data_IF_013320767992
#
_entry.id   IF_013320767992
#
_cell.length_a   1.000
_cell.length_b   1.000
_cell.length_c   1.000
_cell.angle_alpha   90.00
_cell.angle_beta   90.00
_cell.angle_gamma   90.00
#
_symmetry.space_group_name_H-M   'P 1'
#
loop_
_entity.id
_entity.type
_entity.pdbx_description
1 polymer ?
#
# COMPACT_ATOMS: atom_id res chain seq x y z
N UNK A 1 -12.77 -2.97 19.67
CA UNK A 1 -12.46 -2.63 18.48
C UNK A 1 -13.59 -1.74 18.54
N UNK A 2 -13.14 -0.64 17.14
CA UNK A 2 -13.74 0.71 16.56
C UNK A 2 -14.94 -0.25 15.58
N UNK A 3 -15.66 0.56 15.40
CA UNK A 3 -16.63 0.40 14.25
C UNK A 3 -15.94 0.59 12.83
N UNK A 4 -15.24 1.68 13.11
CA UNK A 4 -14.51 1.83 12.02
C UNK A 4 -13.27 1.09 11.81
N UNK A 5 -13.01 0.31 12.57
CA UNK A 5 -11.60 -0.69 11.99
C UNK A 5 -12.38 -1.78 11.57
N UNK A 6 -13.75 -2.30 11.89
CA UNK A 6 -14.95 -3.13 11.36
C UNK A 6 -14.78 -3.08 9.82
N UNK A 7 -15.16 -1.80 9.45
CA UNK A 7 -15.50 -1.17 8.19
C UNK A 7 -14.43 -1.20 7.29
N UNK A 8 -12.99 -1.10 7.54
CA UNK A 8 -12.04 -1.38 6.50
C UNK A 8 -11.68 -2.53 6.62
N UNK A 9 -12.05 -3.43 7.77
CA UNK A 9 -12.09 -5.01 7.25
C UNK A 9 -12.48 -5.35 6.42
N UNK A 10 -13.61 -4.92 6.12
CA UNK A 10 -14.24 -5.34 5.33
C UNK A 10 -14.38 -4.79 3.50
N UNK A 11 -13.74 -3.32 3.68
CA UNK A 11 -13.05 -2.98 2.07
C UNK A 11 -11.60 -3.85 1.86
N UNK A 12 -11.07 -3.98 3.11
CA UNK A 12 -9.51 -4.65 2.11
C UNK A 12 -9.57 -5.99 2.06
N UNK A 13 -11.05 -7.05 2.51
CA UNK A 13 -11.80 -8.05 2.08
C UNK A 13 -12.18 -8.34 0.47
N UNK A 14 -12.47 -6.73 0.13
CA UNK A 14 -13.33 -7.09 -1.04
C UNK A 14 -12.69 -7.21 -2.59
N UNK A 15 -12.76 -8.26 -3.48
CA UNK A 15 -11.40 -8.02 -4.04
C UNK A 15 -11.27 -7.26 -5.26
N UNK A 16 -12.69 -6.52 -5.24
CA UNK A 16 -12.92 -5.42 -6.31
C UNK A 16 -12.27 -4.19 -5.82
N UNK A 17 -11.78 -3.92 -4.56
CA UNK A 17 -11.30 -2.89 -3.90
C UNK A 17 -10.10 -2.88 -3.69
N UNK A 18 -9.55 -4.05 -3.24
CA UNK A 18 -7.66 -4.53 -2.83
C UNK A 18 -7.22 -5.49 -3.50
N UNK A 19 -6.19 -4.83 -3.44
CA UNK A 19 -5.39 -6.80 -4.28
C UNK A 19 -4.42 -7.14 -3.16
N UNK A 20 -4.09 -8.75 -3.63
CA UNK A 20 -3.23 -9.47 -2.79
C UNK A 20 -2.03 -9.12 -3.01
N UNK A 21 -0.90 -8.63 -1.75
CA UNK A 21 0.15 -8.26 -1.87
C UNK A 21 1.32 -9.66 -1.09
N UNK A 22 2.38 -9.50 -1.45
CA UNK A 22 3.46 -9.91 -0.22
C UNK A 22 4.20 -9.02 -0.16
N UNK A 23 5.09 -9.11 1.33
CA UNK A 23 5.50 -7.71 1.70
C UNK A 23 7.08 -8.89 2.09
N UNK A 24 7.87 -8.12 1.85
CA UNK A 24 9.27 -9.26 2.13
C UNK A 24 10.00 -7.97 3.18
N UNK A 25 9.98 -8.29 4.06
CA UNK A 25 10.75 -7.14 5.28
C UNK A 25 12.18 -7.64 5.01
N UNK A 26 13.25 -6.77 5.29
CA UNK A 26 14.76 -6.82 5.54
C UNK A 26 15.42 -7.88 5.87
N UNK A 27 14.99 -8.77 6.81
CA UNK A 27 15.24 -9.89 7.12
C UNK A 27 15.11 -11.39 6.64
N UNK A 28 13.72 -11.00 5.28
CA UNK A 28 13.82 -11.86 4.04
C UNK A 28 11.82 -12.73 4.75
N UNK A 29 11.44 -12.30 5.75
CA UNK A 29 10.28 -12.58 6.16
C UNK A 29 9.12 -12.07 4.91
N UNK A 30 8.57 -13.02 4.73
CA UNK A 30 7.20 -12.44 3.72
C UNK A 30 6.00 -12.77 4.23
N UNK A 31 5.21 -11.84 4.27
CA UNK A 31 3.40 -12.14 4.70
C UNK A 31 2.91 -11.21 3.48
N UNK A 32 1.60 -12.32 3.78
CA UNK A 32 0.54 -12.32 2.89
C UNK A 32 -0.25 -11.02 3.58
N UNK A 33 -0.55 -10.47 2.55
CA UNK A 33 -1.81 -9.53 2.68
C UNK A 33 -2.55 -9.05 1.93
N UNK A 34 -3.73 -7.71 2.22
CA UNK A 34 -4.40 -7.31 0.81
C UNK A 34 -4.35 -5.74 1.06
N UNK A 35 -4.15 -4.58 0.10
CA UNK A 35 -4.24 -3.42 0.19
C UNK A 35 -4.82 -2.72 -0.90
N UNK A 36 -5.46 -1.66 -0.92
CA UNK A 36 -6.11 -0.77 -1.65
C UNK A 36 -4.25 -0.45 -2.58
N UNK A 37 -4.50 -0.55 -3.81
CA UNK A 37 -3.57 0.00 -4.70
C UNK A 37 -4.19 1.10 -5.59
N UNK A 38 -3.06 2.23 -5.86
CA UNK A 38 -3.37 3.30 -6.27
C UNK A 38 -2.41 3.57 -7.64
N UNK A 39 -2.82 3.99 -9.10
CA UNK A 39 -1.63 4.02 -9.77
C UNK A 39 -1.95 5.02 -10.77
N UNK A 40 -0.65 6.04 -11.17
CA UNK A 40 -0.46 6.91 -11.55
C UNK A 40 -1.43 7.13 -12.79
N UNK A 41 -1.33 6.07 -13.89
CA UNK A 41 -2.04 5.74 -14.82
C UNK A 41 -3.60 6.07 -14.30
N UNK A 42 -4.27 5.68 -13.53
CA UNK A 42 -5.70 6.10 -13.41
C UNK A 42 -6.20 7.76 -12.55
N UNK A 43 -4.98 8.40 -12.77
CA UNK A 43 -5.40 9.72 -12.55
C UNK A 43 -5.38 10.67 -13.61
N UNK A 44 -6.47 11.56 -13.54
CA UNK A 44 -6.83 11.65 -14.53
C UNK A 44 -6.25 13.46 -15.18
N UNK A 45 -5.79 13.24 -16.42
CA UNK A 45 -4.89 14.35 -17.04
C UNK A 45 -5.13 15.65 -16.33
N UNK A 46 -4.27 16.57 -15.82
CA UNK A 46 -4.37 17.93 -15.78
C UNK A 46 -2.95 18.44 -16.12
N UNK A 47 -2.54 18.03 -17.21
CA UNK A 47 -1.24 19.15 -17.93
C UNK A 47 0.23 18.60 -16.54
N UNK A 48 0.70 19.52 -16.52
CA UNK A 48 1.78 19.75 -15.70
C UNK A 48 1.30 18.60 -13.96
N UNK A 49 0.39 18.82 -13.66
CA UNK A 49 0.29 18.27 -12.45
C UNK A 49 0.54 16.97 -12.30
N UNK A 50 -0.27 16.39 -13.50
CA UNK A 50 0.28 14.87 -13.57
C UNK A 50 1.24 14.32 -13.14
N UNK A 51 2.48 14.86 -13.52
CA UNK A 51 3.77 14.87 -13.68
C UNK A 51 4.37 14.83 -11.63
N UNK A 52 3.62 15.59 -10.57
CA UNK A 52 4.18 15.65 -9.42
C UNK A 52 3.18 14.48 -8.66
N UNK A 53 2.61 13.18 -9.54
CA UNK A 53 1.61 12.74 -8.65
C UNK A 53 2.00 11.10 -9.65
N UNK A 54 3.05 10.76 -9.94
CA UNK A 54 3.58 9.87 -10.66
C UNK A 54 3.96 9.10 -9.81
N UNK A 55 3.35 8.34 -8.60
CA UNK A 55 3.81 7.53 -7.50
C UNK A 55 2.64 6.46 -7.30
N UNK A 56 3.28 5.59 -7.69
CA UNK A 56 2.64 4.29 -6.65
C UNK A 56 1.86 4.11 -5.61
N UNK A 57 0.77 3.67 -5.23
CA UNK A 57 1.16 3.99 -3.62
C UNK A 57 -0.06 2.94 -3.20
N UNK A 58 0.11 2.26 -1.96
CA UNK A 58 -0.46 0.92 -1.54
C UNK A 58 -0.97 1.30 -0.24
N UNK A 59 -2.14 1.33 0.04
CA UNK A 59 -3.05 1.41 1.39
C UNK A 59 -3.02 -0.10 1.97
N UNK A 60 -2.14 -0.07 3.07
CA UNK A 60 -2.08 -1.31 3.90
C UNK A 60 -2.98 -1.55 5.02
N UNK A 61 -3.71 -2.52 5.92
CA UNK A 61 -3.59 -2.06 7.56
C UNK A 61 -2.61 -2.77 8.06
N UNK A 62 -2.29 -1.41 9.47
CA UNK A 62 -1.42 -1.96 10.48
C UNK A 62 -1.07 -3.35 10.94
N UNK A 63 -2.52 -4.15 11.57
CA UNK A 63 -2.40 -5.13 11.92
C UNK A 63 -1.78 -5.91 10.73
N UNK A 64 -2.25 -6.10 9.36
CA UNK A 64 -1.39 -6.87 8.75
C UNK A 64 -0.03 -6.56 8.38
N UNK A 65 0.30 -5.58 8.60
CA UNK A 65 2.00 -4.91 8.18
C UNK A 65 2.69 -4.02 9.45
N UNK A 66 2.78 -4.30 10.44
CA UNK A 66 2.87 -3.35 11.69
C UNK A 66 4.02 -2.85 11.21
N UNK A 67 5.25 -2.85 10.57
CA UNK A 67 6.40 -1.89 10.47
C UNK A 67 6.72 -2.61 9.14
N UNK A 68 6.15 -2.02 7.97
CA UNK A 68 6.74 -1.75 6.92
C UNK A 68 7.51 -0.72 6.65
N UNK A 69 9.08 -0.64 5.93
CA UNK A 69 10.19 0.15 6.30
C UNK A 69 10.49 0.29 4.69
N UNK A 70 11.61 1.51 4.56
CA UNK A 70 12.09 1.88 3.04
C UNK A 70 12.68 0.74 2.96
N UNK A 71 13.03 0.48 1.19
CA UNK A 71 13.49 -0.48 0.60
C UNK A 71 13.33 -1.78 0.99
N UNK A 72 12.21 -2.03 1.28
CA UNK A 72 11.41 -3.65 1.79
C UNK A 72 10.74 -3.65 0.14
N UNK A 73 10.24 -4.83 0.09
CA UNK A 73 9.71 -5.33 -1.11
C UNK A 73 8.53 -5.31 -1.10
N UNK A 74 7.88 -5.07 -2.12
CA UNK A 74 5.90 -5.09 -2.41
C UNK A 74 5.89 -6.06 -3.31
N UNK A 75 5.34 -7.33 -3.57
CA UNK A 75 5.02 -8.03 -4.64
C UNK A 75 3.47 -8.03 -4.66
N UNK A 76 3.10 -7.60 -6.00
CA UNK A 76 1.84 -7.79 -6.63
C UNK A 76 1.77 -7.91 -7.69
N UNK A 77 1.19 -9.73 -8.00
CA UNK A 77 1.15 -10.36 -9.31
C UNK A 77 2.59 -10.54 -9.47
N UNK A 78 2.86 -10.30 -10.88
CA UNK A 78 4.17 -10.01 -11.55
C UNK A 78 5.29 -9.23 -11.18
N UNK A 79 4.62 -8.19 -10.39
CA UNK A 79 5.14 -7.03 -10.35
C UNK A 79 6.46 -6.63 -8.70
N UNK A 80 7.10 -6.71 -8.96
CA UNK A 80 8.04 -6.31 -7.76
C UNK A 80 8.50 -4.71 -7.47
N UNK A 81 8.30 -4.26 -6.54
CA UNK A 81 8.30 -2.54 -5.98
C UNK A 81 9.32 -2.38 -4.85
N UNK A 82 10.02 -1.25 -4.42
CA UNK A 82 10.24 -1.46 -2.89
C UNK A 82 9.81 0.00 -2.73
N UNK A 83 9.74 -0.36 -0.82
CA UNK A 83 8.94 0.93 -0.74
C UNK A 83 9.61 2.30 -0.69
N UNK A 84 8.90 3.22 -1.11
CA UNK A 84 9.70 4.46 -1.15
C UNK A 84 9.62 5.23 -0.22
N UNK A 85 11.03 5.75 0.58
CA UNK A 85 10.59 6.96 1.48
C UNK A 85 10.04 6.00 2.93
N UNK A 86 9.59 7.04 4.22
CA UNK A 86 9.03 6.78 4.61
C UNK A 86 7.21 6.40 5.13
N UNK A 87 6.98 5.06 5.00
CA UNK A 87 5.38 5.25 5.28
C UNK A 87 4.62 5.78 6.53
N UNK A 88 3.33 6.60 5.86
CA UNK A 88 2.91 7.37 6.89
C UNK A 88 1.53 6.65 7.26
N UNK A 89 1.60 6.66 8.65
CA UNK A 89 0.31 6.26 9.35
C UNK A 89 -0.97 7.42 9.29
N UNK A 90 -2.17 7.21 9.18
CA UNK A 90 -3.75 8.14 9.52
C UNK A 90 -3.70 8.22 10.86
N UNK A 91 -4.64 9.16 11.28
CA UNK A 91 -4.88 9.87 12.59
C UNK A 91 -5.20 8.48 13.72
N UNK A 92 -6.02 7.47 12.82
CA UNK A 92 -6.47 6.65 13.59
C UNK A 92 -5.26 5.60 14.33
N UNK A 93 -4.08 5.33 12.99
CA UNK A 93 -2.84 4.26 13.25
C UNK A 93 -3.23 2.96 12.64
N UNK A 94 -4.69 3.36 12.14
CA UNK A 94 -5.22 1.83 11.51
C UNK A 94 -4.81 1.33 9.87
N UNK A 95 -3.98 2.17 9.24
CA UNK A 95 -3.83 2.41 7.74
C UNK A 95 -2.44 3.02 7.72
N UNK A 96 -1.31 2.02 6.94
CA UNK A 96 -0.44 2.95 6.21
C UNK A 96 -0.57 3.31 4.62
N UNK A 97 -0.14 4.64 4.62
CA UNK A 97 -0.04 4.55 3.22
C UNK A 97 1.29 4.75 2.48
N UNK A 98 2.16 3.68 1.90
CA UNK A 98 2.92 3.32 1.18
C UNK A 98 3.26 4.07 -0.11
N UNK A 99 4.46 4.58 -0.47
CA UNK A 99 5.01 5.05 -1.75
C UNK A 99 5.89 3.94 -1.97
N UNK A 100 5.45 3.73 -3.56
CA UNK A 100 6.10 2.48 -4.07
C UNK A 100 6.45 2.91 -5.21
N UNK A 101 7.68 2.64 -5.67
CA UNK A 101 8.88 2.59 -7.10
C UNK A 101 9.17 1.38 -7.02
N UNK A 102 9.27 0.87 -8.52
CA UNK A 102 9.40 -0.18 -9.41
C UNK A 102 11.64 -0.36 -8.90
N UNK A 103 11.04 -2.09 -8.77
CA UNK A 103 12.34 -2.66 -8.46
C UNK A 103 13.56 -2.47 -9.14
#
# INVERSE_FOLDING_TARGET
MSAFAEALGLLFADPNISVEFWHRDGGGQVTRARGILRRPDEITEFGSARLLFDTTRIDVRVVDIPEPRPQEQILIGEETFLIQGEPRRDRERLIWTIDLSPA
#
